data_IF_086917738231
#
_entry.id   IF_086917738231
#
_cell.length_a   1.000
_cell.length_b   1.000
_cell.length_c   1.000
_cell.angle_alpha   90.00
_cell.angle_beta   90.00
_cell.angle_gamma   90.00
#
_symmetry.space_group_name_H-M   'P 1'
#
loop_
_entity.id
_entity.type
_entity.pdbx_description
1 polymer ?
#
# COMPACT_ATOMS: atom_id res chain seq x y z
N UNK A 1 43.39 -21.31 20.85
CA UNK A 1 43.33 -22.72 19.45
C UNK A 1 41.86 -23.43 19.60
N UNK A 2 41.63 -24.17 20.71
CA UNK A 2 40.42 -25.06 20.13
C UNK A 2 38.97 -23.47 20.41
N UNK A 3 38.77 -22.80 21.35
CA UNK A 3 37.70 -21.50 21.56
C UNK A 3 37.96 -20.68 20.15
N UNK A 4 38.78 -20.48 19.59
CA UNK A 4 38.55 -19.87 18.26
C UNK A 4 38.22 -20.25 17.07
N UNK A 5 38.40 -21.43 16.91
CA UNK A 5 37.30 -22.03 16.18
C UNK A 5 35.67 -23.08 15.93
N UNK A 6 35.78 -22.49 17.18
CA UNK A 6 34.54 -22.83 18.46
C UNK A 6 33.68 -21.45 17.94
N UNK A 7 34.38 -20.10 17.68
CA UNK A 7 33.79 -18.66 17.75
C UNK A 7 33.72 -18.88 16.08
N UNK A 8 34.34 -18.88 15.23
CA UNK A 8 34.29 -19.12 13.76
C UNK A 8 33.24 -19.90 13.31
N UNK A 9 33.11 -21.01 13.50
CA UNK A 9 31.54 -21.95 13.48
C UNK A 9 29.96 -21.69 14.14
N UNK A 10 30.70 -20.57 14.73
CA UNK A 10 29.38 -20.38 15.46
C UNK A 10 28.73 -18.61 14.73
N UNK A 11 29.73 -17.98 14.61
CA UNK A 11 29.48 -16.59 13.25
C UNK A 11 29.42 -17.34 11.82
N UNK A 12 29.76 -18.13 11.39
CA UNK A 12 29.69 -18.90 10.08
C UNK A 12 27.94 -19.46 10.42
N UNK A 13 27.58 -20.30 11.03
CA UNK A 13 26.29 -20.47 11.54
C UNK A 13 25.41 -19.67 11.66
N UNK A 14 25.85 -18.43 12.25
CA UNK A 14 24.77 -17.24 12.18
C UNK A 14 24.64 -16.00 11.64
N UNK A 15 26.15 -16.24 10.34
CA UNK A 15 25.94 -15.57 8.89
C UNK A 15 25.05 -16.43 8.08
N UNK A 16 25.13 -17.76 8.10
CA UNK A 16 24.30 -18.63 7.47
C UNK A 16 22.74 -18.43 7.51
N UNK A 17 22.29 -18.43 8.67
CA UNK A 17 21.29 -18.26 9.61
C UNK A 17 20.23 -17.07 8.96
N UNK A 18 21.00 -15.96 9.16
CA UNK A 18 20.79 -14.64 8.94
C UNK A 18 20.16 -14.58 6.96
N UNK A 19 21.06 -15.29 6.21
CA UNK A 19 21.19 -15.16 4.85
C UNK A 19 20.31 -16.29 4.48
N UNK A 20 19.78 -17.03 5.47
CA UNK A 20 18.62 -18.02 5.01
C UNK A 20 17.02 -17.05 5.55
N UNK A 21 17.47 -16.15 6.50
CA UNK A 21 16.21 -15.63 7.00
C UNK A 21 16.18 -14.20 6.06
N UNK A 22 17.02 -13.42 5.75
CA UNK A 22 16.87 -12.45 4.27
C UNK A 22 16.38 -13.02 2.99
N UNK A 23 16.97 -14.83 2.86
CA UNK A 23 16.57 -15.20 1.33
C UNK A 23 15.16 -15.44 1.35
N UNK A 24 14.53 -15.97 2.59
CA UNK A 24 13.00 -16.24 3.07
C UNK A 24 11.84 -14.85 3.15
N UNK A 25 13.23 -14.19 3.26
CA UNK A 25 12.01 -12.70 3.65
C UNK A 25 11.92 -11.76 2.16
N UNK A 26 13.37 -12.35 1.24
CA UNK A 26 13.31 -11.73 -0.49
C UNK A 26 12.27 -12.92 -1.03
N UNK A 27 12.10 -14.12 -0.85
CA UNK A 27 11.23 -15.20 -1.42
C UNK A 27 9.91 -14.77 -0.97
N UNK A 28 9.51 -14.27 0.25
CA UNK A 28 8.06 -14.16 0.44
C UNK A 28 7.70 -12.83 -0.17
N UNK A 29 8.57 -11.82 -0.27
CA UNK A 29 8.07 -10.73 -1.87
C UNK A 29 8.09 -10.99 -2.98
N UNK A 30 8.85 -11.95 -3.33
CA UNK A 30 9.01 -12.74 -4.59
C UNK A 30 7.62 -13.27 -5.36
N UNK A 31 7.18 -13.90 -4.02
CA UNK A 31 5.95 -15.28 -3.96
C UNK A 31 5.04 -14.45 -4.06
N UNK A 32 4.74 -12.69 -3.93
CA UNK A 32 3.50 -11.62 -4.00
C UNK A 32 3.26 -12.00 -5.71
N UNK A 33 4.26 -11.89 -6.32
CA UNK A 33 4.36 -11.40 -7.63
C UNK A 33 4.99 -12.12 -8.42
N UNK A 34 4.44 -13.50 -9.15
CA UNK A 34 4.84 -14.25 -10.39
C UNK A 34 4.66 -12.99 -11.66
N UNK A 35 5.44 -12.12 -12.24
CA UNK A 35 5.51 -11.04 -13.21
C UNK A 35 4.34 -12.05 -14.52
N UNK A 36 3.67 -13.08 -14.03
CA UNK A 36 2.97 -13.68 -14.89
C UNK A 36 1.81 -14.10 -14.72
N UNK A 37 1.57 -13.69 -13.33
CA UNK A 37 0.13 -14.06 -12.46
C UNK A 37 -0.65 -12.73 -12.13
N UNK A 38 -1.58 -12.74 -12.35
CA UNK A 38 -2.66 -11.57 -12.65
C UNK A 38 -3.35 -11.43 -11.07
N UNK A 39 -3.32 -12.53 -10.53
CA UNK A 39 -3.32 -13.09 -9.06
C UNK A 39 -2.66 -12.74 -8.01
N UNK A 40 -2.91 -12.69 -6.93
CA UNK A 40 -2.28 -12.66 -5.69
C UNK A 40 -2.10 -13.82 -5.24
N UNK A 41 -1.40 -14.37 -4.01
CA UNK A 41 -1.25 -15.87 -3.83
C UNK A 41 -1.97 -15.37 -2.54
N UNK A 42 -2.94 -16.78 -2.26
CA UNK A 42 -3.86 -17.51 -1.07
C UNK A 42 -3.25 -17.15 0.40
N UNK A 43 -2.52 -15.84 0.49
CA UNK A 43 -2.34 -15.22 2.02
C UNK A 43 -3.02 -14.28 2.01
N UNK A 44 -3.31 -13.77 3.45
CA UNK A 44 -3.33 -12.62 3.85
C UNK A 44 -2.86 -11.13 3.90
N UNK A 45 -3.56 -10.51 2.67
CA UNK A 45 -2.98 -9.34 2.46
C UNK A 45 -2.07 -8.42 3.94
N UNK A 46 -3.11 -8.53 4.45
CA UNK A 46 -2.75 -7.42 5.82
C UNK A 46 -1.81 -7.82 6.78
N UNK A 47 -2.12 -9.25 7.32
CA UNK A 47 -0.68 -10.27 8.23
C UNK A 47 0.38 -11.01 7.67
N UNK A 48 0.09 -11.39 6.37
CA UNK A 48 1.09 -12.23 5.50
C UNK A 48 1.47 -13.72 5.88
N UNK A 49 0.37 -13.86 7.14
CA UNK A 49 0.54 -15.34 8.09
C UNK A 49 -0.47 -15.23 7.92
N UNK A 50 -0.77 -16.96 8.17
CA UNK A 50 -1.89 -17.83 9.00
C UNK A 50 -2.29 -17.11 10.34
N UNK A 51 -3.58 -17.22 10.72
CA UNK A 51 -4.04 -16.88 12.04
C UNK A 51 -5.01 -18.12 12.39
N UNK A 52 -5.01 -18.69 13.49
CA UNK A 52 -5.96 -19.29 14.16
C UNK A 52 -6.98 -18.78 14.57
N UNK A 53 -7.93 -19.50 15.33
CA UNK A 53 -9.10 -19.33 15.96
C UNK A 53 -9.03 -19.03 17.37
N UNK A 54 -9.38 -17.68 17.91
CA UNK A 54 -9.36 -17.74 19.35
C UNK A 54 -9.93 -19.14 19.84
N UNK A 55 -8.74 -19.73 21.11
CA UNK A 55 -9.44 -20.64 21.39
C UNK A 55 -9.67 -22.47 20.86
N UNK A 56 -9.26 -22.68 19.48
CA UNK A 56 -8.93 -23.39 18.82
C UNK A 56 -7.52 -23.75 18.22
N UNK A 57 -7.22 -25.17 17.82
CA UNK A 57 -6.12 -25.18 16.86
C UNK A 57 -6.25 -25.01 15.26
N UNK A 58 -7.89 -24.77 14.96
CA UNK A 58 -8.31 -24.46 13.59
C UNK A 58 -7.64 -23.17 13.37
N UNK A 59 -7.23 -23.26 11.86
CA UNK A 59 -6.92 -21.80 11.46
C UNK A 59 -8.46 -21.40 10.83
N UNK A 60 -7.73 -19.66 11.15
CA UNK A 60 -9.09 -18.66 10.38
C UNK A 60 -9.08 -18.72 8.82
N UNK A 61 -10.46 -19.30 8.52
CA UNK A 61 -10.21 -18.81 7.02
C UNK A 61 -9.76 -17.78 6.33
N UNK A 62 -9.58 -17.79 5.10
CA UNK A 62 -9.05 -16.48 4.29
C UNK A 62 -10.75 -16.42 3.39
N UNK A 63 -10.92 -14.66 3.85
CA UNK A 63 -11.95 -14.45 2.49
C UNK A 63 -11.36 -13.20 1.75
N UNK A 64 -11.93 -13.85 0.70
CA UNK A 64 -11.38 -12.66 -0.80
C UNK A 64 -12.35 -11.48 -0.75
N UNK A 65 -11.77 -10.93 -1.30
CA UNK A 65 -12.32 -9.57 -1.76
C UNK A 65 -12.85 -9.23 -3.30
N UNK A 66 -14.58 -9.53 -2.54
CA UNK A 66 -15.21 -9.63 -3.83
C UNK A 66 -16.01 -8.03 -4.43
N UNK A 67 -15.63 -7.54 -3.06
CA UNK A 67 -16.51 -5.96 -3.37
C UNK A 67 -15.89 -4.86 -3.84
N UNK A 68 -16.04 -3.90 -4.69
CA UNK A 68 -15.18 -3.19 -4.49
C UNK A 68 -15.34 -2.08 -3.03
N UNK A 69 -16.58 -1.93 -2.56
CA UNK A 69 -16.66 -1.16 -1.69
C UNK A 69 -15.39 -1.49 -0.23
N UNK A 70 -14.90 -2.79 -0.51
CA UNK A 70 -14.18 -3.13 0.78
C UNK A 70 -13.04 -2.71 0.15
N UNK A 71 -12.15 -2.77 -0.83
CA UNK A 71 -11.03 -2.39 -1.67
C UNK A 71 -10.90 -0.69 -1.20
N UNK A 72 -12.41 0.32 -1.20
CA UNK A 72 -12.10 1.38 -1.18
C UNK A 72 -11.95 1.89 0.64
N UNK A 73 -12.48 0.71 1.39
CA UNK A 73 -12.47 0.80 2.84
C UNK A 73 -11.00 0.36 3.45
N UNK A 74 -10.45 -0.38 2.35
CA UNK A 74 -8.75 -0.53 2.55
C UNK A 74 -8.23 0.45 2.49
N UNK A 75 -8.58 1.05 1.25
CA UNK A 75 -7.58 2.03 0.47
C UNK A 75 -8.05 3.28 1.61
N UNK A 76 -8.84 3.99 1.78
CA UNK A 76 -9.13 5.15 3.02
C UNK A 76 -8.34 4.82 4.57
N UNK A 77 -8.89 3.46 4.97
CA UNK A 77 -7.97 3.42 6.22
C UNK A 77 -6.22 2.74 5.75
N UNK A 78 -5.75 2.67 4.92
CA UNK A 78 -4.27 2.52 4.84
C UNK A 78 -3.42 3.59 4.35
N UNK A 79 -4.53 5.02 3.72
CA UNK A 79 -4.17 6.64 3.63
C UNK A 79 -4.10 6.82 5.31
N UNK A 80 -5.26 6.71 5.49
CA UNK A 80 -5.15 7.47 7.27
C UNK A 80 -4.72 7.07 8.14
N UNK A 81 -3.57 5.57 7.87
CA UNK A 81 -2.67 5.23 8.84
C UNK A 81 -1.54 4.98 8.33
N UNK A 82 -1.34 6.10 7.21
CA UNK A 82 -0.12 5.95 6.37
C UNK A 82 0.82 4.49 6.24
N UNK A 83 0.11 3.31 5.89
CA UNK A 83 0.81 1.83 5.68
C UNK A 83 0.88 1.69 4.64
N UNK A 84 2.16 2.47 3.73
CA UNK A 84 2.80 2.44 2.54
C UNK A 84 2.93 0.96 2.09
N UNK A 85 2.79 -0.09 2.53
CA UNK A 85 2.75 -1.38 2.06
C UNK A 85 1.24 -2.23 1.66
N UNK A 86 0.64 -1.39 2.59
CA UNK A 86 -0.88 -1.64 2.11
C UNK A 86 -1.14 -1.16 0.51
N UNK A 87 -1.11 0.24 0.88
CA UNK A 87 -0.77 1.35 -0.68
C UNK A 87 -0.66 0.55 -1.37
N UNK A 88 0.66 0.46 -1.27
CA UNK A 88 1.70 -0.52 -2.81
C UNK A 88 0.76 -2.01 -3.28
N UNK A 89 -0.05 -2.77 -2.41
CA UNK A 89 -0.56 -3.83 -2.93
C UNK A 89 -2.40 -2.95 -3.52
N UNK A 90 -2.71 -1.90 -2.81
CA UNK A 90 -3.77 -1.53 -3.15
C UNK A 90 -3.67 -0.64 -4.67
N UNK A 91 -2.49 -0.38 -5.24
CA UNK A 91 -1.86 -0.11 -6.23
C UNK A 91 -2.57 -1.11 -7.69
N UNK A 92 -2.76 -2.00 -7.50
CA UNK A 92 -4.17 -3.01 -7.91
C UNK A 92 -5.02 -3.23 -7.22
N UNK A 93 -6.40 -3.02 -8.22
CA UNK A 93 -7.75 -3.85 -7.87
C UNK A 93 -7.78 -5.30 -6.98
N UNK A 94 -8.22 -4.90 -5.83
CA UNK A 94 -8.28 -6.15 -5.07
C UNK A 94 -8.68 -7.12 -5.77
N UNK A 95 -10.22 -6.31 -5.82
CA UNK A 95 -11.33 -7.70 -6.68
C UNK A 95 -10.48 -8.32 -7.80
N UNK A 96 -9.97 -7.83 -8.64
CA UNK A 96 -9.58 -8.38 -9.87
C UNK A 96 -8.75 -9.04 -9.77
N UNK A 97 -7.26 -8.60 -8.75
CA UNK A 97 -6.31 -9.53 -8.20
C UNK A 97 -6.79 -10.46 -6.92
N UNK A 98 -7.75 -11.28 -7.29
CA UNK A 98 -8.42 -12.02 -6.07
C UNK A 98 -7.77 -11.35 -4.37
N UNK A 99 -7.27 -10.61 -3.75
CA UNK A 99 -6.83 -10.32 -2.87
C UNK A 99 -7.51 -11.23 -1.71
N UNK A 100 -7.09 -11.52 -0.41
CA UNK A 100 -7.20 -12.32 0.40
C UNK A 100 -6.98 -12.01 1.75
N UNK A 101 -7.88 -11.89 2.81
CA UNK A 101 -7.55 -11.71 4.31
C UNK A 101 -8.43 -12.04 5.28
N UNK A 102 -8.04 -12.43 6.60
CA UNK A 102 -8.65 -12.76 7.61
C UNK A 102 -9.78 -11.76 8.03
N UNK A 103 -11.35 -12.20 8.28
CA UNK A 103 -11.77 -11.37 8.79
C UNK A 103 -11.39 -10.87 9.86
N UNK A 104 -10.81 -11.49 11.30
CA UNK A 104 -10.80 -10.86 12.27
C UNK A 104 -9.94 -9.21 12.11
N UNK A 105 -8.53 -10.10 10.52
CA UNK A 105 -7.72 -8.75 10.22
C UNK A 105 -8.09 -7.77 9.23
N UNK A 106 -9.11 -7.95 8.75
CA UNK A 106 -9.90 -6.72 8.41
C UNK A 106 -10.54 -6.12 9.04
N UNK A 107 -11.42 -6.47 9.98
CA UNK A 107 -12.04 -5.86 10.81
C UNK A 107 -10.88 -5.17 11.92
N UNK A 108 -10.43 -5.47 12.65
CA UNK A 108 -9.34 -5.09 13.23
C UNK A 108 -8.45 -3.87 12.11
N UNK A 109 -8.42 -3.79 11.11
CA UNK A 109 -7.41 -2.59 10.37
C UNK A 109 -8.24 -1.79 9.71
N UNK A 110 -9.41 -1.75 9.33
CA UNK A 110 -11.04 -0.81 8.94
C UNK A 110 -11.36 -0.52 10.78
N UNK A 111 -11.10 -0.88 11.70
CA UNK A 111 -11.71 -0.51 12.74
C UNK A 111 -11.06 1.17 13.04
N UNK A 112 -11.49 2.05 12.49
CA UNK A 112 -11.25 4.01 12.59
C UNK A 112 -10.98 3.40 14.28
N UNK A 113 -9.58 3.86 14.39
CA UNK A 113 -9.30 4.79 15.98
C UNK A 113 -10.05 6.23 15.13
N UNK A 114 -10.76 7.06 16.34
CA UNK A 114 -11.15 8.09 16.07
C UNK A 114 -9.57 9.29 15.81
N UNK A 115 -9.59 9.24 14.66
CA UNK A 115 -8.19 10.74 13.94
C UNK A 115 -9.12 11.39 14.44
N UNK A 116 -8.54 12.65 14.99
CA UNK A 116 -8.37 14.00 14.73
C UNK A 116 -8.58 14.10 13.17
N UNK A 117 -9.69 14.31 12.71
CA UNK A 117 -9.47 14.57 11.58
C UNK A 117 -9.10 16.07 11.22
N UNK A 118 -7.81 16.78 10.62
CA UNK A 118 -7.67 17.68 10.63
C UNK A 118 -8.22 18.34 9.48
N UNK A 119 -9.37 18.94 9.88
CA UNK A 119 -10.37 20.10 9.02
C UNK A 119 -8.74 20.01 7.87
N UNK A 120 -9.13 19.39 6.72
CA UNK A 120 -9.00 19.78 5.31
C UNK A 120 -9.81 21.74 5.04
N UNK A 121 -8.93 22.11 5.84
CA UNK A 121 -9.22 23.85 5.21
C UNK A 121 -8.99 23.40 3.51
N UNK A 122 -10.80 23.20 3.09
CA UNK A 122 -10.94 23.22 1.62
C UNK A 122 -11.14 24.89 1.63
N UNK A 123 -10.19 25.72 1.73
CA UNK A 123 -10.08 27.42 1.31
C UNK A 123 -8.75 27.35 1.04
N UNK A 124 -7.83 26.76 0.36
CA UNK A 124 -6.92 27.36 -0.15
C UNK A 124 -7.57 28.65 -1.59
N UNK A 125 -7.79 29.45 -0.89
CA UNK A 125 -7.52 30.81 -1.48
C UNK A 125 -6.69 30.91 -2.11
N UNK A 126 -6.43 30.71 -4.22
CA UNK A 126 -5.65 30.72 -4.32
C UNK A 126 -5.32 32.19 -4.70
N UNK A 127 -4.04 32.70 -4.29
CA UNK A 127 -3.32 33.86 -3.71
C UNK A 127 -3.97 34.85 -4.92
N UNK A 128 -4.68 35.82 -4.89
CA UNK A 128 -5.52 36.91 -5.56
C UNK A 128 -4.60 37.28 -6.93
N UNK A 129 -3.21 37.27 -6.67
CA UNK A 129 -2.18 36.79 -7.62
C UNK A 129 -1.91 36.28 -8.48
N UNK A 130 -2.71 34.68 -8.54
CA UNK A 130 -2.50 33.57 -9.24
C UNK A 130 -3.99 34.08 -10.18
N UNK A 131 -5.15 34.32 -9.46
CA UNK A 131 -6.03 34.48 -10.27
C UNK A 131 -6.49 35.87 -11.10
N UNK A 132 -5.17 37.00 -11.15
CA UNK A 132 -5.04 37.84 -11.62
C UNK A 132 -4.39 37.78 -12.74
N UNK A 133 -3.20 36.45 -12.30
CA UNK A 133 -2.11 35.90 -13.85
C UNK A 133 -2.65 35.44 -14.67
N UNK A 134 -4.33 34.70 -14.41
CA UNK A 134 -5.03 33.56 -15.12
C UNK A 134 -6.37 34.61 -16.12
N UNK A 135 -6.52 36.12 -15.75
CA UNK A 135 -7.24 36.79 -16.16
C UNK A 135 -6.29 37.66 -17.33
N UNK A 136 -5.26 37.74 -16.89
CA UNK A 136 -4.14 38.42 -18.14
C UNK A 136 -4.18 37.61 -19.03
N UNK A 137 -3.89 36.17 -18.74
CA UNK A 137 -3.48 34.94 -19.72
C UNK A 137 -4.54 34.89 -20.55
N UNK A 138 -6.09 34.42 -19.75
CA UNK A 138 -7.21 34.55 -20.50
C UNK A 138 -7.77 36.01 -21.81
N UNK A 139 -7.77 36.71 -21.37
CA UNK A 139 -7.72 37.83 -22.21
C UNK A 139 -6.58 38.32 -23.64
N UNK A 140 -5.63 37.83 -23.16
CA UNK A 140 -4.45 37.68 -24.07
C UNK A 140 -4.60 36.28 -25.08
N UNK A 141 -4.53 35.20 -24.77
CA UNK A 141 -5.31 34.39 -25.87
C UNK A 141 -6.48 34.06 -26.41
N UNK A 142 -7.33 35.44 -25.80
CA UNK A 142 -8.77 35.78 -26.76
C UNK A 142 -8.70 36.96 -27.79
N UNK A 143 -8.15 38.09 -27.37
CA UNK A 143 -7.63 39.30 -28.22
C UNK A 143 -6.55 38.83 -28.79
N UNK A 144 -5.51 38.27 -28.80
CA UNK A 144 -4.16 38.10 -29.81
C UNK A 144 -4.19 36.86 -30.15
N UNK A 145 -4.49 35.78 -29.71
CA UNK A 145 -4.26 34.25 -30.30
C UNK A 145 -5.72 33.97 -31.51
N UNK A 146 -6.50 34.20 -31.09
CA UNK A 146 -7.84 34.08 -31.71
C UNK A 146 -7.79 34.72 -32.68
N UNK A 147 -8.03 36.86 -32.72
CA UNK A 147 -8.11 37.17 -33.78
C UNK A 147 -7.33 37.51 -34.81
N UNK A 148 -5.47 37.19 -34.20
CA UNK A 148 -4.33 37.15 -35.15
C UNK A 148 -4.27 35.15 -35.34
N UNK A 149 -4.44 34.54 -36.02
CA UNK A 149 -4.30 33.35 -36.10
C UNK A 149 -2.78 32.73 -36.70
N UNK A 150 -1.77 34.19 -37.02
CA UNK A 150 -0.33 34.34 -37.58
C UNK A 150 0.17 33.82 -36.52
N UNK A 151 -0.13 34.19 -35.22
CA UNK A 151 0.74 33.92 -33.87
C UNK A 151 0.93 32.07 -33.55
N UNK A 152 1.64 31.66 -34.25
CA UNK A 152 2.66 30.30 -34.13
C UNK A 152 3.56 30.17 -35.33
#
# INVERSE_FOLDING_TARGET
>A
MKRDLQLIQRTEQASSDKEKFERRKLQRRSMMVSEECRVYTKVCIISEKDKYMPGSRTRERLTQCVELRSDDTLRNTAISKQDNRILALLSRDLVAAEGQYHRSCYRSYTRTMPQVIPKETDSEEFPGVVKDSFEKLFAYIREDVFENPRVI
#
